data_IF_386156039883
#
_entry.id   IF_386156039883
#
_cell.length_a   1.000
_cell.length_b   1.000
_cell.length_c   1.000
_cell.angle_alpha   90.00
_cell.angle_beta   90.00
_cell.angle_gamma   90.00
#
_symmetry.space_group_name_H-M   'P 1'
#
loop_
_entity.id
_entity.type
_entity.pdbx_description
1 polymer ?
#
# COMPACT_ATOMS: atom_id res chain seq x y z
N UNK A 1 -12.37 11.97 31.50
CA UNK A 1 -12.98 11.90 30.33
C UNK A 1 -13.51 10.70 29.83
N UNK A 2 -15.20 11.09 29.52
CA UNK A 2 -15.75 9.98 29.02
C UNK A 2 -15.27 9.87 27.66
N UNK A 3 -14.86 8.89 26.77
CA UNK A 3 -14.38 8.75 25.78
C UNK A 3 -15.19 8.29 24.82
N UNK A 4 -15.78 9.64 23.59
CA UNK A 4 -17.12 9.31 22.85
C UNK A 4 -16.43 8.79 21.78
N UNK A 5 -16.89 7.68 21.75
CA UNK A 5 -16.68 6.84 20.02
C UNK A 5 -15.39 6.90 19.45
N UNK A 6 -15.43 5.19 19.58
CA UNK A 6 -13.87 4.99 18.77
C UNK A 6 -14.88 4.75 17.81
N UNK A 7 -14.34 4.91 16.33
CA UNK A 7 -14.58 4.71 14.94
C UNK A 7 -13.73 3.26 14.80
N UNK A 8 -14.24 2.25 15.63
CA UNK A 8 -13.35 0.74 15.26
C UNK A 8 -14.07 0.25 13.88
N UNK A 9 -13.31 -0.07 13.09
CA UNK A 9 -13.26 -0.06 11.94
C UNK A 9 -13.92 -2.21 12.13
N UNK A 10 -14.74 -2.27 12.29
CA UNK A 10 -15.45 -4.26 12.22
C UNK A 10 -15.01 -4.51 10.55
N UNK A 11 -14.64 -5.31 10.93
CA UNK A 11 -14.18 -6.81 10.10
C UNK A 11 -15.69 -7.09 9.23
N UNK A 12 -16.09 -6.76 8.52
CA UNK A 12 -17.26 -7.31 7.89
C UNK A 12 -16.81 -8.05 7.28
N UNK A 13 -17.76 -9.42 7.85
CA UNK A 13 -17.56 -10.96 7.61
C UNK A 13 -18.85 -10.50 6.02
N UNK A 14 -18.59 -10.29 5.17
CA UNK A 14 -19.83 -10.82 3.86
C UNK A 14 -18.82 -10.23 2.73
N UNK A 15 -20.02 -11.14 1.93
CA UNK A 15 -19.78 -10.70 0.29
C UNK A 15 -20.38 -9.49 -0.38
N UNK A 16 -20.20 -8.70 -1.17
CA UNK A 16 -21.09 -7.99 -1.62
C UNK A 16 -22.14 -8.86 -2.62
N UNK A 17 -23.06 -8.18 -2.23
CA UNK A 17 -24.29 -8.93 -3.05
C UNK A 17 -24.13 -8.93 -4.34
N UNK A 18 -24.43 -9.72 -4.70
CA UNK A 18 -24.45 -10.19 -6.99
C UNK A 18 -24.63 -8.96 -7.29
N UNK A 19 -26.21 -8.91 -6.83
CA UNK A 19 -26.91 -7.45 -7.67
C UNK A 19 -26.48 -6.05 -7.55
N UNK A 20 -25.46 -5.86 -5.97
CA UNK A 20 -24.91 -4.72 -5.71
C UNK A 20 -23.61 -4.57 -6.16
N UNK A 21 -23.06 -5.59 -6.72
CA UNK A 21 -22.02 -5.31 -7.42
C UNK A 21 -21.77 -5.48 -8.79
N UNK A 22 -23.11 -5.86 -9.46
CA UNK A 22 -23.20 -5.26 -10.97
C UNK A 22 -23.60 -4.69 -11.27
N UNK A 23 -23.97 -3.76 -10.13
CA UNK A 23 -24.46 -1.65 -10.13
C UNK A 23 -23.62 -1.44 -10.01
N UNK A 24 -22.16 -1.76 -9.31
CA UNK A 24 -21.29 -0.52 -8.72
C UNK A 24 -20.36 -0.94 -10.15
N UNK A 25 -20.52 -2.43 -10.77
CA UNK A 25 -19.49 -2.49 -12.33
C UNK A 25 -19.83 -1.32 -13.50
N UNK A 26 -21.35 -0.81 -13.45
CA UNK A 26 -22.07 -0.07 -14.40
C UNK A 26 -21.67 1.10 -13.87
N UNK A 27 -21.84 1.68 -12.60
CA UNK A 27 -21.74 2.92 -12.48
C UNK A 27 -20.11 3.46 -12.13
N UNK A 28 -19.49 2.64 -11.45
CA UNK A 28 -17.74 2.76 -11.74
C UNK A 28 -17.53 2.71 -13.22
N UNK A 29 -17.73 2.37 -13.91
CA UNK A 29 -16.78 1.56 -15.54
C UNK A 29 -18.32 3.21 -16.02
N UNK A 30 -18.96 3.65 -15.49
CA UNK A 30 -19.67 5.03 -16.26
C UNK A 30 -18.97 6.60 -15.79
N UNK A 31 -18.64 6.12 -14.85
CA UNK A 31 -17.68 7.53 -14.44
C UNK A 31 -16.24 7.18 -14.43
N UNK A 32 -15.82 6.18 -14.80
CA UNK A 32 -13.99 5.83 -15.91
C UNK A 32 -14.14 6.08 -16.72
N UNK A 33 -15.47 5.84 -17.39
CA UNK A 33 -15.38 6.40 -18.81
C UNK A 33 -15.58 8.09 -18.84
N UNK A 34 -16.36 8.72 -17.84
CA UNK A 34 -16.91 9.86 -18.18
C UNK A 34 -15.43 10.79 -18.01
N UNK A 35 -14.49 9.85 -16.76
CA UNK A 35 -13.39 10.60 -16.84
C UNK A 35 -12.35 11.02 -17.26
N UNK A 36 -12.10 9.52 -18.33
CA UNK A 36 -11.02 9.43 -18.78
C UNK A 36 -11.71 10.45 -20.56
N UNK A 37 -12.58 10.55 -20.85
CA UNK A 37 -12.73 11.26 -21.76
C UNK A 37 -13.36 12.54 -21.91
N UNK A 38 -13.19 12.72 -21.19
CA UNK A 38 -13.28 14.79 -20.39
C UNK A 38 -11.87 15.07 -19.92
N UNK A 39 -11.22 14.50 -19.29
CA UNK A 39 -9.73 15.02 -18.33
C UNK A 39 -8.54 13.91 -18.78
N UNK A 40 -9.19 12.85 -19.49
CA UNK A 40 -7.88 11.91 -19.99
C UNK A 40 -7.73 11.07 -18.99
N UNK A 41 -7.03 9.69 -19.41
CA UNK A 41 -6.39 8.74 -18.38
C UNK A 41 -5.48 8.64 -17.67
N UNK A 42 -4.40 10.18 -17.89
CA UNK A 42 -3.70 10.69 -16.48
C UNK A 42 -4.23 10.91 -15.62
N UNK A 43 -5.09 11.68 -15.64
CA UNK A 43 -6.66 12.16 -14.31
C UNK A 43 -6.92 11.00 -13.98
N UNK A 44 -7.47 10.28 -14.39
CA UNK A 44 -7.80 8.95 -13.97
C UNK A 44 -7.28 8.34 -13.04
N UNK A 45 -5.40 8.16 -13.09
CA UNK A 45 -4.99 7.98 -12.63
C UNK A 45 -4.24 8.26 -11.79
N UNK A 46 -4.51 9.25 -11.61
CA UNK A 46 -4.07 10.48 -10.47
C UNK A 46 -5.34 10.07 -9.06
N UNK A 47 -6.44 10.21 -10.07
CA UNK A 47 -7.39 10.00 -8.97
C UNK A 47 -7.69 8.95 -8.52
N UNK A 48 -7.57 7.81 -8.96
CA UNK A 48 -7.35 6.56 -8.34
C UNK A 48 -6.39 6.58 -7.25
N UNK A 49 -5.44 7.19 -7.49
CA UNK A 49 -3.93 6.73 -5.84
C UNK A 49 -4.47 7.87 -5.39
N UNK A 50 -5.59 9.33 -5.30
CA UNK A 50 -5.73 9.96 -4.61
C UNK A 50 -6.96 9.27 -3.16
N UNK A 51 -6.36 8.93 -2.01
CA UNK A 51 -6.72 8.40 -1.11
C UNK A 51 -8.33 8.84 -0.73
N UNK A 52 -8.88 9.83 -1.09
CA UNK A 52 -10.01 10.65 -0.72
C UNK A 52 -11.08 10.63 -1.85
N UNK A 53 -10.86 11.04 -2.93
CA UNK A 53 -11.20 10.16 -4.49
C UNK A 53 -11.81 9.02 -4.57
N UNK A 54 -10.80 8.21 -3.98
CA UNK A 54 -10.54 6.80 -4.62
C UNK A 54 -11.82 6.33 -3.18
N UNK A 55 -11.78 6.71 -1.68
CA UNK A 55 -12.94 6.76 -0.53
C UNK A 55 -14.51 7.46 -0.93
N UNK A 56 -14.35 7.93 -1.97
CA UNK A 56 -15.44 8.81 -1.83
C UNK A 56 -16.42 8.33 -3.45
N UNK A 57 -15.68 7.78 -4.31
CA UNK A 57 -16.20 6.85 -5.72
C UNK A 57 -16.40 5.47 -4.48
N UNK A 58 -15.73 5.12 -4.07
CA UNK A 58 -16.57 4.13 -3.54
C UNK A 58 -17.37 4.55 -2.40
N UNK A 59 -17.80 5.13 -1.94
CA UNK A 59 -18.90 5.58 -1.38
C UNK A 59 -20.06 6.03 -2.21
N UNK A 60 -19.79 6.30 -3.39
CA UNK A 60 -20.88 6.87 -4.48
C UNK A 60 -21.69 5.56 -5.38
N UNK A 61 -20.36 4.78 -5.49
CA UNK A 61 -20.96 3.80 -6.05
C UNK A 61 -21.69 2.66 -5.04
N UNK A 62 -21.88 2.44 -3.96
CA UNK A 62 -22.77 2.15 -2.95
C UNK A 62 -22.23 0.97 -1.58
N UNK A 63 -20.97 1.32 -1.48
CA UNK A 63 -20.48 1.27 -0.14
C UNK A 63 -20.55 2.41 0.48
N UNK A 64 -20.63 1.42 2.20
CA UNK A 64 -20.16 2.41 3.56
C UNK A 64 -18.86 3.36 3.44
N UNK A 65 -18.70 4.17 3.43
CA UNK A 65 -17.43 4.72 3.69
C UNK A 65 -16.25 4.31 4.80
N UNK A 66 -16.68 3.24 6.00
CA UNK A 66 -15.84 2.96 7.29
C UNK A 66 -15.79 1.46 7.12
N UNK A 67 -15.89 0.93 5.42
CA UNK A 67 -16.16 -0.33 5.54
C UNK A 67 -14.61 -0.88 5.07
N UNK A 68 -14.33 -1.74 5.34
CA UNK A 68 -12.51 -2.72 4.97
C UNK A 68 -13.05 -3.48 3.60
N UNK A 69 -13.77 -3.63 2.92
CA UNK A 69 -14.68 -4.17 1.79
C UNK A 69 -14.31 -2.96 0.76
N UNK A 70 -14.61 -2.17 0.98
CA UNK A 70 -14.65 -0.63 -0.28
C UNK A 70 -13.91 -1.05 -0.99
N UNK A 71 -12.17 -1.00 -0.64
CA UNK A 71 -11.16 -1.25 -1.86
C UNK A 71 -11.21 -2.45 -2.49
N UNK A 72 -11.16 -3.37 -1.92
CA UNK A 72 -11.47 -4.59 -2.77
C UNK A 72 -12.77 -5.09 -3.43
N UNK A 73 -13.97 -4.31 -3.76
CA UNK A 73 -14.92 -4.78 -4.28
C UNK A 73 -14.95 -3.09 -5.24
N UNK A 74 -14.20 -2.03 -4.64
CA UNK A 74 -14.74 -0.98 -5.76
C UNK A 74 -13.63 -1.51 -6.65
N UNK A 75 -12.18 -1.81 -6.38
CA UNK A 75 -11.35 -2.26 -7.51
C UNK A 75 -11.64 -3.51 -8.25
N UNK A 76 -12.49 -4.35 -7.74
CA UNK A 76 -13.16 -5.58 -8.37
C UNK A 76 -13.77 -5.07 -9.67
N UNK A 77 -15.05 -4.20 -8.99
CA UNK A 77 -15.75 -3.27 -9.73
C UNK A 77 -15.57 -2.95 -11.12
N UNK A 78 -14.29 -1.57 -10.84
CA UNK A 78 -13.52 -1.17 -11.36
C UNK A 78 -12.71 -1.87 -13.14
N UNK A 79 -11.69 -3.52 -12.54
CA UNK A 79 -11.21 -4.35 -13.14
C UNK A 79 -12.25 -5.06 -14.32
N UNK A 80 -13.56 -4.84 -13.52
CA UNK A 80 -14.59 -5.83 -14.69
C UNK A 80 -15.09 -4.86 -15.91
N UNK A 81 -15.21 -3.72 -15.05
CA UNK A 81 -16.06 -2.72 -15.94
C UNK A 81 -14.69 -1.86 -17.35
N UNK A 82 -13.31 -1.93 -16.59
CA UNK A 82 -12.29 -1.80 -18.00
C UNK A 82 -11.81 -2.59 -18.76
N UNK A 83 -12.36 -3.77 -18.24
CA UNK A 83 -11.71 -5.37 -19.06
C UNK A 83 -11.46 -5.11 -20.07
N UNK A 84 -12.30 -4.48 -21.13
CA UNK A 84 -12.06 -4.41 -22.27
C UNK A 84 -10.80 -3.48 -22.89
N UNK A 85 -10.24 -2.66 -22.53
CA UNK A 85 -9.31 -1.80 -22.45
C UNK A 85 -9.90 -1.05 -23.11
N UNK A 86 -11.45 -0.58 -23.42
CA UNK A 86 -11.97 0.39 -24.64
C UNK A 86 -11.32 1.89 -24.45
N UNK A 87 -11.18 2.18 -23.07
CA UNK A 87 -10.84 3.52 -22.89
C UNK A 87 -9.15 3.74 -22.52
N UNK A 88 -8.22 3.02 -22.94
CA UNK A 88 -7.02 2.88 -23.01
C UNK A 88 -6.33 2.60 -21.13
N UNK A 89 -7.59 1.78 -20.64
CA UNK A 89 -7.07 1.81 -18.45
C UNK A 89 -7.39 0.40 -18.79
N UNK A 90 -6.54 -0.67 -17.96
CA UNK A 90 -6.75 -1.84 -17.83
C UNK A 90 -6.73 -1.58 -16.39
N UNK A 91 -6.98 -3.02 -15.31
CA UNK A 91 -6.92 -3.08 -14.18
C UNK A 91 -6.16 -4.58 -13.58
N UNK A 92 -5.27 -4.76 -13.26
CA UNK A 92 -4.89 -6.27 -13.21
C UNK A 92 -4.02 -5.86 -11.94
N UNK A 93 -4.89 -7.79 -11.15
CA UNK A 93 -4.76 -8.22 -9.70
C UNK A 93 -6.17 -8.54 -9.54
N UNK A 94 -6.04 -8.26 -7.75
CA UNK A 94 -7.49 -8.28 -7.05
C UNK A 94 -7.04 -8.46 -5.60
N UNK A 95 -8.49 -8.94 -4.85
CA UNK A 95 -8.18 -10.01 -4.09
C UNK A 95 -7.85 -11.14 -4.09
N UNK A 96 -6.82 -11.76 -2.69
CA UNK A 96 -6.31 -13.28 -2.52
C UNK A 96 -5.63 -13.51 -3.76
N UNK A 97 -5.85 -14.81 -4.22
CA UNK A 97 -5.46 -15.47 -5.43
C UNK A 97 -5.66 -14.79 -6.45
N UNK A 98 -6.32 -13.35 -6.87
CA UNK A 98 -6.44 -12.86 -7.77
C UNK A 98 -4.95 -11.54 -7.64
N UNK A 99 -4.70 -11.54 -6.63
CA UNK A 99 -3.69 -10.84 -6.50
C UNK A 99 -2.65 -11.18 -7.26
N UNK A 100 -2.13 -12.44 -7.09
CA UNK A 100 -0.74 -13.45 -7.83
C UNK A 100 -1.16 -13.23 -9.19
N UNK A 101 -2.33 -13.08 -9.76
CA UNK A 101 -2.45 -12.90 -11.10
C UNK A 101 -2.25 -11.73 -12.01
N UNK A 102 -1.78 -10.59 -11.03
CA UNK A 102 -1.28 -9.34 -11.67
C UNK A 102 -0.37 -9.52 -12.77
N UNK A 103 0.79 -10.28 -12.79
CA UNK A 103 1.68 -10.46 -13.44
C UNK A 103 1.59 -11.02 -15.00
N UNK A 104 0.81 -11.76 -15.29
CA UNK A 104 0.31 -12.56 -15.90
C UNK A 104 -0.60 -11.68 -16.50
N UNK A 105 -2.06 -11.61 -16.06
CA UNK A 105 -2.73 -9.96 -16.58
C UNK A 105 -1.83 -8.56 -16.78
N UNK A 106 -0.58 -8.35 -16.67
CA UNK A 106 0.63 -6.96 -17.32
C UNK A 106 0.53 -7.79 -18.57
N UNK A 107 1.26 -9.40 -18.93
CA UNK A 107 1.21 -9.26 -19.76
C UNK A 107 0.30 -9.14 -21.03
N UNK A 108 -1.15 -9.59 -20.61
CA UNK A 108 -2.26 -9.65 -21.46
C UNK A 108 -2.58 -8.03 -21.97
N UNK A 109 -2.03 -7.49 -20.74
CA UNK A 109 -2.58 -5.83 -20.90
C UNK A 109 -1.60 -5.16 -21.95
N UNK A 110 -0.71 -5.71 -21.64
CA UNK A 110 0.54 -5.42 -22.51
C UNK A 110 0.38 -5.50 -24.02
N UNK A 111 -0.24 -6.95 -24.76
CA UNK A 111 -0.67 -7.22 -25.74
C UNK A 111 -1.66 -6.70 -26.33
N UNK A 112 -3.12 -6.11 -25.34
CA UNK A 112 -3.34 -5.17 -26.08
C UNK A 112 -3.08 -4.09 -26.40
N UNK A 113 -2.64 -3.25 -25.45
CA UNK A 113 -2.11 -2.27 -25.59
C UNK A 113 -1.00 -1.74 -26.84
N UNK A 114 -0.11 -2.58 -27.06
CA UNK A 114 1.04 -3.18 -28.09
C UNK A 114 2.52 -2.49 -27.57
N UNK A 115 2.33 -2.86 -26.27
CA UNK A 115 3.93 -2.95 -25.67
C UNK A 115 5.00 -3.61 -26.01
N UNK A 116 6.15 -2.97 -26.06
CA UNK A 116 6.99 -3.88 -26.19
C UNK A 116 7.17 -4.45 -24.96
N UNK A 117 8.02 -5.86 -25.25
CA UNK A 117 8.58 -6.26 -23.96
C UNK A 117 9.31 -6.20 -22.60
N UNK A 118 10.40 -5.09 -23.17
CA UNK A 118 10.86 -4.16 -22.51
C UNK A 118 10.13 -3.18 -21.23
N UNK A 119 8.83 -2.78 -21.87
CA UNK A 119 7.70 -2.05 -21.12
C UNK A 119 7.09 -3.24 -20.37
N UNK A 120 6.74 -4.21 -21.06
CA UNK A 120 5.95 -5.11 -19.82
C UNK A 120 7.28 -5.61 -19.00
N UNK A 121 7.96 -6.02 -19.17
CA UNK A 121 8.99 -6.18 -17.88
C UNK A 121 9.35 -5.26 -17.16
N UNK A 122 8.96 -3.61 -17.25
CA UNK A 122 8.95 -2.35 -16.53
C UNK A 122 7.73 -2.32 -15.91
N UNK A 123 6.80 -3.06 -16.17
CA UNK A 123 5.40 -2.45 -15.35
C UNK A 123 4.81 -3.67 -14.98
N UNK A 124 5.51 -5.28 -15.06
CA UNK A 124 5.87 -6.04 -14.00
C UNK A 124 6.49 -6.09 -12.92
N UNK A 125 7.87 -5.41 -12.94
CA UNK A 125 8.55 -4.56 -11.86
C UNK A 125 8.31 -3.66 -11.16
N UNK A 126 7.35 -2.87 -11.61
CA UNK A 126 6.57 -1.92 -10.47
C UNK A 126 5.59 -2.36 -10.08
N UNK A 127 5.00 -3.33 -10.58
CA UNK A 127 3.74 -3.93 -9.67
C UNK A 127 4.31 -4.85 -8.48
N UNK A 128 5.32 -5.62 -8.92
CA UNK A 128 5.82 -6.46 -8.29
C UNK A 128 7.41 -5.89 -6.87
N UNK A 129 7.59 -4.77 -7.01
CA UNK A 129 8.28 -3.99 -6.67
C UNK A 129 7.27 -3.13 -5.03
N UNK A 130 6.31 -2.77 -6.09
CA UNK A 130 5.30 -1.80 -5.20
C UNK A 130 4.79 -2.86 -3.95
N UNK A 131 4.18 -4.02 -4.33
CA UNK A 131 3.97 -5.23 -3.16
C UNK A 131 5.07 -5.31 -2.26
N UNK A 132 6.34 -5.48 -2.70
CA UNK A 132 7.51 -6.03 -1.79
C UNK A 132 8.01 -4.52 -0.90
N UNK A 133 7.69 -3.47 -1.36
CA UNK A 133 7.95 -2.30 -0.73
C UNK A 133 6.75 -2.28 0.81
N UNK A 134 5.41 -2.05 0.28
CA UNK A 134 4.63 -2.24 1.48
C UNK A 134 4.62 -4.07 2.36
N UNK A 135 4.79 -4.26 1.73
CA UNK A 135 4.65 -5.98 2.94
C UNK A 135 6.18 -6.02 3.59
N UNK A 136 7.28 -5.90 3.00
CA UNK A 136 8.62 -5.94 3.79
C UNK A 136 9.38 -4.99 3.89
N UNK A 137 9.50 -3.65 3.49
CA UNK A 137 9.97 -2.31 3.96
C UNK A 137 9.11 -1.96 5.19
N UNK A 138 8.05 -1.56 4.72
CA UNK A 138 7.08 -1.43 5.51
C UNK A 138 6.49 -1.91 6.83
N UNK A 139 7.34 -2.45 8.09
CA UNK A 139 6.57 -3.22 8.89
C UNK A 139 6.03 -2.96 9.95
N UNK A 140 4.62 -2.92 9.87
CA UNK A 140 3.51 -2.11 10.66
C UNK A 140 2.68 -3.26 11.27
N UNK A 141 2.89 -4.72 10.65
CA UNK A 141 2.01 -5.36 11.13
C UNK A 141 0.61 -6.28 10.30
N UNK A 142 0.23 -5.49 9.37
CA UNK A 142 -0.33 -5.34 7.58
C UNK A 142 -0.23 -6.35 7.17
N UNK A 143 -0.71 -7.70 6.73
CA UNK A 143 -0.12 -8.02 5.73
C UNK A 143 -1.13 -8.29 4.39
N UNK A 144 -0.22 -8.00 3.57
CA UNK A 144 -0.50 -7.34 2.37
C UNK A 144 -2.02 -8.80 1.49
N UNK A 145 -3.24 -8.70 1.30
CA UNK A 145 -3.78 -9.74 0.94
C UNK A 145 -4.52 -9.06 -0.48
N UNK A 146 -4.56 -7.94 -0.77
CA UNK A 146 -5.11 -7.38 -2.11
C UNK A 146 -4.11 -6.66 -2.78
N UNK A 147 -4.18 -6.16 -4.12
CA UNK A 147 -3.03 -5.69 -5.10
C UNK A 147 -3.49 -5.37 -6.43
N UNK A 148 -3.62 -4.10 -6.56
CA UNK A 148 -4.38 -3.75 -8.17
C UNK A 148 -3.36 -3.19 -8.55
N UNK A 149 -3.48 -3.05 -9.89
CA UNK A 149 -2.31 -2.52 -10.80
C UNK A 149 -3.22 -1.77 -11.81
N UNK A 150 -3.48 -0.52 -11.52
CA UNK A 150 -4.00 0.02 -12.92
C UNK A 150 -3.34 0.78 -13.91
N UNK A 151 -3.46 0.60 -14.82
CA UNK A 151 -2.06 0.78 -16.07
C UNK A 151 -2.86 1.27 -17.48
N UNK A 152 -2.70 2.62 -17.82
CA UNK A 152 -2.63 2.74 -19.26
C UNK A 152 -1.71 2.56 -20.06
N UNK A 153 -2.49 3.15 -21.84
CA UNK A 153 -2.22 2.99 -22.72
C UNK A 153 -0.63 3.76 -22.84
N UNK A 154 -0.34 5.03 -22.17
CA UNK A 154 1.18 4.91 -22.92
C UNK A 154 2.56 4.54 -21.42
N UNK A 155 1.66 3.33 -20.80
CA UNK A 155 2.65 2.98 -19.72
C UNK A 155 3.08 3.80 -18.30
N UNK A 156 2.35 4.78 -18.63
CA UNK A 156 1.62 4.74 -17.08
C UNK A 156 1.22 4.10 -16.10
N UNK A 157 0.65 4.04 -14.73
CA UNK A 157 0.14 3.43 -13.83
C UNK A 157 0.04 4.09 -12.47
N UNK A 158 -0.85 3.26 -12.00
CA UNK A 158 -1.16 3.56 -9.83
C UNK A 158 -1.39 2.05 -9.48
N UNK A 159 -1.03 2.24 -8.31
CA UNK A 159 -1.46 0.93 -7.39
C UNK A 159 -2.25 1.13 -6.39
N UNK A 160 -3.42 0.29 -6.05
CA UNK A 160 -4.15 0.63 -4.99
C UNK A 160 -3.73 -0.93 -3.98
N UNK A 161 -3.55 -0.79 -2.93
CA UNK A 161 -2.94 -2.20 -2.39
C UNK A 161 -3.57 -2.12 -0.71
N UNK A 162 -4.22 -3.46 -0.33
CA UNK A 162 -4.48 -3.36 0.51
C UNK A 162 -4.08 -4.21 1.77
N UNK A 163 -3.36 -3.73 2.92
CA UNK A 163 -2.68 -4.72 3.98
C UNK A 163 -4.06 -5.14 4.98
N UNK A 164 -4.05 -6.59 5.96
CA UNK A 164 -4.70 -6.35 6.97
C UNK A 164 -4.31 -7.02 7.84
N UNK A 165 -3.97 -6.67 9.38
CA UNK A 165 -3.87 -7.19 10.74
C UNK A 165 -5.41 -7.68 11.43
N UNK A 166 -4.93 -8.75 11.50
CA UNK A 166 -6.02 -9.52 12.02
C UNK A 166 -6.11 -9.86 13.19
N UNK A 167 -5.38 -9.27 14.05
CA UNK A 167 -5.06 -9.41 15.63
C UNK A 167 -5.74 -8.51 15.85
N UNK A 168 -5.69 -6.96 15.01
CA UNK A 168 -6.08 -5.46 15.46
C UNK A 168 -7.62 -5.40 14.96
N UNK A 169 -7.88 -6.28 13.74
CA UNK A 169 -8.81 -6.20 12.94
C UNK A 169 -9.27 -4.64 11.93
N UNK A 170 -7.89 -4.75 11.72
CA UNK A 170 -8.01 -3.28 11.52
C UNK A 170 -6.88 -3.33 9.60
N UNK A 171 -7.89 -2.46 8.40
CA UNK A 171 -6.98 -2.77 7.20
C UNK A 171 -5.92 -1.42 7.40
N UNK A 172 -5.02 -1.51 5.97
CA UNK A 172 -4.13 -0.27 5.43
C UNK A 172 -4.06 -0.63 4.44
N UNK A 173 -4.39 0.88 3.39
CA UNK A 173 -4.72 0.80 2.47
C UNK A 173 -3.71 1.79 1.86
N UNK A 174 -2.70 1.38 0.73
CA UNK A 174 -1.28 1.69 0.24
C UNK A 174 -1.39 2.74 -1.30
N UNK A 175 -1.18 3.63 -2.09
CA UNK A 175 -1.60 4.28 -2.88
C UNK A 175 -0.40 4.60 -3.93
N UNK A 176 -0.19 4.56 -4.74
CA UNK A 176 1.05 4.60 -5.88
C UNK A 176 0.32 5.36 -6.98
N UNK A 177 1.21 6.51 -7.42
CA UNK A 177 1.04 6.94 -9.01
C UNK A 177 2.68 6.86 -9.26
N UNK A 178 2.55 6.81 -10.77
CA UNK A 178 4.15 6.62 -11.41
C UNK A 178 4.97 7.58 -11.54
N UNK A 179 3.90 8.63 -11.67
CA UNK A 179 4.32 10.13 -11.69
C UNK A 179 4.59 10.75 -10.34
N UNK A 180 4.51 10.21 -9.45
CA UNK A 180 5.03 10.60 -7.92
C UNK A 180 6.51 9.64 -7.80
N UNK A 181 6.63 8.50 -8.38
CA UNK A 181 8.12 7.57 -7.98
C UNK A 181 8.62 7.83 -8.54
N UNK A 182 9.87 8.38 -7.61
CA UNK A 182 11.52 8.80 -8.43
C UNK A 182 12.59 7.67 -7.39
N UNK A 183 12.24 7.19 -6.70
CA UNK A 183 12.47 5.67 -6.22
C UNK A 183 11.44 5.03 -5.68
N UNK A 184 11.41 3.49 -5.94
CA UNK A 184 10.14 3.15 -5.42
C UNK A 184 10.74 2.21 -3.70
N UNK A 185 11.73 2.41 -3.07
CA UNK A 185 12.52 2.52 -1.90
C UNK A 185 12.61 3.25 -0.82
N UNK A 186 12.44 4.60 -1.66
CA UNK A 186 12.39 5.97 -0.86
C UNK A 186 11.22 6.83 -0.94
N UNK A 187 10.70 6.79 0.13
CA UNK A 187 9.10 7.68 0.59
C UNK A 187 8.32 7.42 -0.99
N UNK A 188 7.63 6.32 -1.55
CA UNK A 188 7.23 6.22 -3.00
C UNK A 188 5.73 6.50 -3.46
N UNK A 189 5.45 6.36 -2.00
CA UNK A 189 3.70 6.36 -1.59
C UNK A 189 3.19 7.83 -2.25
N UNK A 190 2.21 7.97 -2.82
CA UNK A 190 1.60 9.41 -2.72
C UNK A 190 0.74 9.39 -1.29
N UNK A 191 -0.07 7.64 -1.08
CA UNK A 191 -0.66 7.65 0.27
C UNK A 191 -0.82 6.96 1.15
N UNK A 192 -0.89 6.47 2.27
CA UNK A 192 -0.84 5.51 3.27
C UNK A 192 -1.77 5.69 4.18
N UNK A 193 -3.03 4.77 4.44
CA UNK A 193 -4.31 5.18 5.06
C UNK A 193 -4.54 4.28 5.64
N UNK A 194 -4.65 4.98 7.20
CA UNK A 194 -5.32 3.61 8.48
C UNK A 194 -5.68 4.61 9.35
N UNK A 195 -6.87 3.98 10.02
CA UNK A 195 -7.48 4.64 11.09
C UNK A 195 -6.75 4.61 12.47
N UNK A 196 -5.65 3.69 12.20
CA UNK A 196 -4.26 3.31 13.70
C UNK A 196 -3.52 4.17 13.24
N UNK A 197 -2.99 4.71 13.87
CA UNK A 197 -1.05 4.73 13.91
C UNK A 197 -0.60 3.98 14.95
N UNK A 198 0.48 3.32 14.25
CA UNK A 198 0.94 2.18 14.91
C UNK A 198 2.17 2.60 15.98
N UNK A 199 2.76 2.74 17.19
CA UNK A 199 3.60 3.35 17.98
C UNK A 199 5.21 3.18 17.60
N UNK A 200 5.20 2.25 16.51
CA UNK A 200 6.13 1.61 16.30
C UNK A 200 6.39 0.84 15.12
N UNK A 201 6.75 0.97 13.81
CA UNK A 201 6.98 0.78 12.32
C UNK A 201 8.29 0.82 12.19
N UNK A 202 8.79 -0.26 11.82
CA UNK A 202 9.82 -0.49 10.86
C UNK A 202 9.65 0.05 9.61
N UNK A 203 9.75 1.06 9.06
CA UNK A 203 10.12 2.03 8.09
C UNK A 203 11.41 2.28 7.60
N UNK A 204 11.65 1.23 6.56
CA UNK A 204 12.84 1.49 5.58
C UNK A 204 12.55 2.48 4.63
N UNK A 205 11.47 2.56 4.05
CA UNK A 205 11.36 3.26 3.15
C UNK A 205 11.63 5.09 3.57
N UNK A 206 11.77 5.67 4.91
CA UNK A 206 11.64 6.91 5.10
C UNK A 206 13.64 7.18 4.60
N UNK A 207 13.81 8.68 4.41
CA UNK A 207 14.81 8.98 4.17
C UNK A 207 15.55 9.09 5.70
N UNK A 208 14.84 8.84 6.78
CA UNK A 208 16.16 8.83 7.94
C UNK A 208 16.33 7.13 7.87
N UNK A 209 15.97 6.13 7.10
CA UNK A 209 16.39 4.75 7.26
C UNK A 209 17.58 4.66 6.12
N UNK A 210 18.26 6.10 5.14
CA UNK A 210 18.77 5.62 3.80
C UNK A 210 20.06 5.15 4.61
N UNK A 211 20.90 5.02 5.39
CA UNK A 211 21.99 4.64 5.83
C UNK A 211 21.79 3.32 6.73
N UNK A 212 20.56 2.98 6.98
CA UNK A 212 20.25 1.36 7.31
C UNK A 212 19.82 0.51 6.19
N UNK A 213 19.53 0.97 4.66
CA UNK A 213 19.17 0.77 3.63
C UNK A 213 20.88 -0.14 3.17
N UNK A 214 21.64 0.89 3.23
CA UNK A 214 23.24 0.48 2.33
C UNK A 214 23.90 -0.45 3.20
N UNK A 215 23.78 -0.36 4.90
CA UNK A 215 24.22 -1.47 5.21
C UNK A 215 23.41 -3.21 5.11
N UNK A 216 22.47 -2.96 4.97
CA UNK A 216 21.44 -4.05 4.56
C UNK A 216 22.17 -5.06 3.18
N UNK A 217 22.66 -3.67 2.28
CA UNK A 217 23.54 -4.25 1.42
C UNK A 217 24.86 -4.42 1.47
N UNK A 218 25.36 -4.33 2.24
CA UNK A 218 26.43 -4.44 2.93
C UNK A 218 26.72 -6.45 3.49
N UNK A 219 25.64 -5.84 4.11
CA UNK A 219 25.38 -7.00 4.89
C UNK A 219 25.15 -8.42 4.16
N UNK A 220 24.32 -7.93 3.32
CA UNK A 220 23.59 -9.17 2.37
C UNK A 220 24.30 -9.95 1.27
N UNK A 221 25.71 -8.73 1.32
CA UNK A 221 26.74 -9.59 0.52
C UNK A 221 28.25 -9.86 1.16
N UNK A 222 27.79 -9.83 2.92
CA UNK A 222 28.86 -10.65 3.31
C UNK A 222 28.19 -12.32 3.25
N UNK A 223 29.39 -13.05 3.76
CA UNK A 223 29.62 -14.30 3.71
C UNK A 223 28.33 -15.16 4.44
N UNK A 224 27.16 -16.00 4.36
CA UNK A 224 26.05 -16.68 4.86
C UNK A 224 26.36 -16.67 6.83
N UNK A 225 27.64 -17.45 6.75
CA UNK A 225 28.03 -17.85 8.19
C UNK A 225 28.23 -16.44 8.77
N UNK A 226 28.90 -15.64 8.39
CA UNK A 226 29.21 -14.51 9.03
C UNK A 226 28.16 -13.64 9.42
N UNK A 227 26.99 -13.76 8.93
CA UNK A 227 25.37 -13.10 9.30
C UNK A 227 24.89 -13.94 10.15
N UNK A 228 24.84 -15.19 10.25
CA UNK A 228 24.45 -16.07 10.58
C UNK A 228 25.09 -15.84 12.79
N UNK A 229 26.10 -15.86 12.51
CA UNK A 229 26.76 -16.04 13.75
C UNK A 229 26.42 -14.04 14.33
N UNK A 230 26.13 -13.06 13.83
CA UNK A 230 26.00 -12.06 13.90
C UNK A 230 24.50 -12.20 14.97
N UNK A 231 22.94 -12.89 14.02
CA UNK A 231 21.98 -13.37 14.45
C UNK A 231 21.94 -13.89 15.83
N UNK A 232 23.04 -14.87 15.81
CA UNK A 232 23.62 -15.84 17.09
C UNK A 232 23.55 -14.88 18.12
N UNK A 233 24.40 -14.47 18.14
CA UNK A 233 24.60 -13.25 18.81
C UNK A 233 23.69 -11.95 19.41
N UNK A 234 23.10 -12.10 18.76
CA UNK A 234 21.61 -10.96 18.92
C UNK A 234 20.21 -11.22 19.45
N UNK A 235 20.53 -13.45 19.60
CA UNK A 235 19.73 -14.04 20.37
C UNK A 235 20.14 -14.60 21.58
N UNK A 236 21.34 -14.32 22.12
CA UNK A 236 21.66 -14.50 22.84
C UNK A 236 21.48 -13.24 24.36
N UNK A 237 20.37 -13.70 24.81
CA UNK A 237 20.10 -13.00 26.23
C UNK A 237 21.07 -12.54 27.17
N UNK A 238 22.03 -13.06 27.16
CA UNK A 238 23.10 -12.62 28.10
C UNK A 238 23.73 -11.68 27.19
N UNK A 239 23.41 -11.30 26.93
CA UNK A 239 24.30 -10.13 25.98
C UNK A 239 24.01 -9.00 26.48
N UNK A 240 24.65 -8.67 27.89
CA UNK A 240 24.26 -7.32 28.58
C UNK A 240 24.82 -6.38 27.64
N UNK A 241 24.07 -5.18 26.84
CA UNK A 241 25.18 -4.40 26.24
C UNK A 241 26.31 -3.50 27.23
N UNK A 242 27.14 -3.18 26.41
CA UNK A 242 28.34 -2.49 27.30
C UNK A 242 27.46 -0.96 27.65
N UNK A 243 26.35 -0.93 27.17
CA UNK A 243 25.32 0.63 27.94
C UNK A 243 24.49 -0.03 28.80
N UNK A 244 23.55 -0.86 28.91
CA UNK A 244 23.57 -2.01 30.26
C UNK A 244 24.34 -1.50 31.27
N UNK A 245 25.32 -1.18 31.25
CA UNK A 245 26.75 -1.44 32.18
C UNK A 245 27.20 0.23 32.66
N UNK A 246 27.12 1.04 31.63
CA UNK A 246 27.64 2.36 32.13
C UNK A 246 26.93 3.28 32.44
N UNK A 247 25.83 3.38 32.05
CA UNK A 247 24.25 4.70 32.23
C UNK A 247 23.09 4.39 33.04
N UNK A 248 23.03 5.04 33.97
CA UNK A 248 21.62 4.67 34.74
C UNK A 248 20.22 5.18 33.19
N UNK A 249 19.29 4.23 33.58
CA UNK A 249 18.61 3.85 32.80
C UNK A 249 18.19 5.29 31.61
N UNK A 250 18.68 5.26 30.21
CA UNK A 250 18.59 6.27 29.57
C UNK A 250 16.72 5.97 29.25
N UNK A 251 16.36 7.03 29.37
CA UNK A 251 14.68 7.01 29.23
C UNK A 251 13.97 6.47 28.22
N UNK A 252 14.90 6.31 27.06
CA UNK A 252 14.76 5.80 25.74
C UNK A 252 15.12 4.56 25.81
N UNK A 253 14.70 3.34 25.64
CA UNK A 253 14.85 1.82 25.66
C UNK A 253 15.49 1.97 24.63
N UNK A 254 16.42 1.24 23.88
CA UNK A 254 17.21 0.52 23.39
C UNK A 254 16.51 -0.26 21.80
N UNK A 255 15.37 0.10 21.45
CA UNK A 255 14.10 -0.32 20.54
C UNK A 255 13.39 -1.41 21.66
N UNK A 256 12.83 -1.33 22.50
CA UNK A 256 11.09 -2.22 23.04
C UNK A 256 10.14 -2.42 21.82
N UNK A 257 10.71 -1.89 20.59
CA UNK A 257 9.72 -2.46 19.51
C UNK A 257 10.53 -3.77 18.24
N UNK A 258 11.55 -4.04 18.46
CA UNK A 258 12.21 -4.66 17.26
C UNK A 258 12.81 -6.08 17.79
N UNK A 259 12.51 -7.29 18.05
CA UNK A 259 12.06 -8.72 18.00
C UNK A 259 12.88 -8.75 16.79
N UNK A 260 13.98 -10.01 17.33
CA UNK A 260 14.59 -10.85 16.25
C UNK A 260 13.75 -11.65 15.60
N UNK A 261 13.91 -11.69 14.05
CA UNK A 261 12.57 -12.99 13.69
C UNK A 261 13.61 -14.61 14.96
N UNK A 262 12.15 -15.30 14.68
CA UNK A 262 12.52 -16.70 15.08
C UNK A 262 12.86 -17.44 14.69
N UNK A 263 12.85 -17.47 12.77
CA UNK A 263 13.66 -17.93 12.07
C UNK A 263 14.03 -16.60 10.61
N UNK A 264 15.08 -17.03 10.09
CA UNK A 264 15.72 -16.50 9.09
C UNK A 264 16.13 -17.96 7.63
N UNK A 265 15.50 -17.60 6.45
CA UNK A 265 16.04 -18.27 5.82
C UNK A 265 17.26 -18.06 5.03
N UNK A 266 18.00 -18.89 5.44
CA UNK A 266 19.72 -19.00 5.36
C UNK A 266 19.84 -19.40 3.54
N UNK A 267 18.90 -20.37 3.13
CA UNK A 267 19.11 -20.50 1.43
C UNK A 267 18.99 -18.82 0.66
N UNK A 268 18.07 -18.08 1.29
CA UNK A 268 17.86 -16.72 1.00
C UNK A 268 19.13 -15.73 1.13
N UNK A 269 19.71 -15.78 2.51
CA UNK A 269 21.14 -15.27 2.95
C UNK A 269 22.01 -15.97 1.69
N UNK A 270 22.29 -17.24 1.27
CA UNK A 270 23.00 -17.40 0.27
C UNK A 270 23.02 -17.02 -0.98
N UNK A 271 21.60 -16.86 -1.37
CA UNK A 271 21.48 -16.41 -2.94
C UNK A 271 21.64 -14.88 -3.08
N UNK A 272 21.27 -14.09 -1.82
CA UNK A 272 21.78 -12.47 -1.72
C UNK A 272 23.45 -12.44 -2.07
N UNK A 273 23.81 -13.38 -1.03
CA UNK A 273 25.83 -13.50 -1.32
C UNK A 273 25.77 -13.76 -2.65
N UNK A 274 25.70 -14.71 -3.15
CA UNK A 274 25.74 -15.15 -4.58
C UNK A 274 25.34 -14.23 -5.82
N UNK A 275 24.45 -13.85 -5.61
CA UNK A 275 23.65 -12.35 -6.36
C UNK A 275 24.67 -11.33 -6.36
N UNK A 276 24.79 -10.92 -5.34
CA UNK A 276 25.98 -9.62 -4.66
C UNK A 276 25.18 -8.24 -5.56
N UNK A 277 23.61 -8.05 -4.49
CA UNK A 277 23.25 -6.85 -4.78
C UNK A 277 23.67 -5.87 -4.67
N UNK A 278 23.36 -5.03 -5.30
CA UNK A 278 23.94 -3.31 -5.71
C UNK A 278 23.37 -2.51 -5.04
N UNK A 279 21.71 -2.25 -4.41
CA UNK A 279 21.01 -1.60 -3.77
C UNK A 279 19.99 -2.15 -3.08
N UNK A 280 19.48 -1.33 -1.94
CA UNK A 280 18.47 -2.26 -1.51
C UNK A 280 16.81 -2.66 -2.34
N UNK A 281 17.08 -1.87 -3.93
CA UNK A 281 15.69 -2.69 -4.37
C UNK A 281 16.04 -4.14 -5.22
N UNK A 282 17.00 -4.64 -5.38
CA UNK A 282 17.65 -5.81 -5.82
C UNK A 282 17.47 -6.60 -4.87
N UNK A 283 17.92 -6.41 -3.51
CA UNK A 283 17.80 -6.84 -1.88
C UNK A 283 16.01 -7.22 -2.10
N UNK A 284 15.73 -6.61 -2.20
CA UNK A 284 13.93 -6.77 -1.57
C UNK A 284 13.46 -7.05 -2.90
N UNK A 285 14.05 -7.44 -4.19
CA UNK A 285 13.67 -8.17 -5.21
C UNK A 285 14.15 -9.50 -5.48
N UNK A 286 15.21 -9.79 -4.76
CA UNK A 286 15.69 -11.24 -4.79
C UNK A 286 14.54 -11.88 -4.34
N UNK A 287 14.60 -12.99 -4.70
CA UNK A 287 13.41 -14.15 -4.59
C UNK A 287 13.71 -14.72 -3.29
N UNK A 288 12.64 -15.11 -2.53
CA UNK A 288 12.36 -15.15 -1.44
C UNK A 288 12.84 -14.73 -0.03
N UNK A 289 13.68 -12.93 -0.19
CA UNK A 289 13.39 -12.32 0.29
C UNK A 289 12.19 -11.91 0.55
N UNK A 290 11.80 -11.51 2.07
CA UNK A 290 10.69 -11.60 2.85
C UNK A 290 10.97 -10.76 4.15
N UNK A 291 9.71 -10.40 4.83
CA UNK A 291 9.82 -9.53 5.85
C UNK A 291 11.01 -9.69 6.93
N UNK A 292 10.96 -11.13 7.36
CA UNK A 292 11.66 -12.04 8.55
C UNK A 292 13.04 -11.68 8.03
N UNK A 293 13.55 -12.33 6.67
CA UNK A 293 14.68 -11.31 6.16
C UNK A 293 15.31 -10.27 6.66
N UNK A 294 14.61 -9.11 5.77
CA UNK A 294 15.07 -7.25 6.09
C UNK A 294 14.95 -7.36 7.33
N UNK A 295 13.82 -8.03 8.16
CA UNK A 295 13.81 -7.39 9.75
C UNK A 295 15.34 -7.52 10.30
N UNK A 296 15.81 -9.22 10.13
CA UNK A 296 17.13 -9.51 10.33
C UNK A 296 18.39 -8.56 9.91
N UNK A 297 18.69 -8.47 8.53
CA UNK A 297 19.30 -7.20 8.41
C UNK A 297 19.26 -5.79 8.85
N UNK A 298 18.31 -5.59 8.82
CA UNK A 298 17.60 -4.08 9.56
C UNK A 298 18.11 -3.98 11.21
N UNK A 299 17.34 -5.19 11.96
CA UNK A 299 18.30 -5.27 13.25
C UNK A 299 20.11 -5.59 13.10
N UNK A 300 20.41 -6.07 12.45
CA UNK A 300 21.75 -6.43 12.56
C UNK A 300 22.37 -4.91 12.07
N UNK A 301 22.16 -4.12 11.03
CA UNK A 301 22.70 -2.92 10.87
C UNK A 301 22.18 -1.61 11.39
N UNK A 302 21.10 -1.95 12.61
CA UNK A 302 21.31 -1.16 13.80
C UNK A 302 21.95 -1.50 14.98
N UNK A 303 21.87 -2.45 15.42
CA UNK A 303 22.56 -2.77 16.54
C UNK A 303 24.09 -2.85 16.40
N UNK A 304 24.24 -3.49 15.33
CA UNK A 304 26.17 -3.70 15.09
C UNK A 304 26.75 -3.44 14.57
N UNK A 305 26.19 -1.89 13.37
CA UNK A 305 26.12 -0.95 12.55
C UNK A 305 25.94 0.18 13.18
N UNK A 306 24.97 0.31 14.39
CA UNK A 306 24.51 1.89 14.17
C UNK A 306 23.77 2.81 13.58
N UNK A 307 23.00 1.89 12.40
CA UNK A 307 22.47 2.98 11.30
C UNK A 307 20.94 3.09 11.95
N UNK A 308 20.87 3.95 11.50
CA UNK A 308 19.18 4.61 12.12
C UNK A 308 18.28 4.14 11.43
N UNK A 309 17.22 3.71 12.08
CA UNK A 309 16.35 3.37 11.87
C UNK A 309 14.54 4.49 11.65
N UNK A 310 13.82 5.08 11.22
CA UNK A 310 13.16 5.63 11.39
C UNK A 310 11.79 4.32 11.26
N UNK A 311 11.30 4.60 13.11
CA UNK A 311 9.95 4.45 13.44
C UNK A 311 8.98 4.78 13.14
N UNK A 312 8.81 6.08 12.74
CA UNK A 312 7.23 6.43 12.28
C UNK A 312 6.68 5.88 11.64
N UNK A 313 5.60 5.54 11.95
CA UNK A 313 4.50 5.06 11.10
C UNK A 313 4.57 5.87 9.51
N UNK A 314 4.54 5.68 8.54
CA UNK A 314 4.01 6.55 7.48
C UNK A 314 2.89 6.50 6.97
N UNK A 315 1.64 6.37 7.54
CA UNK A 315 0.18 6.59 8.00
C UNK A 315 0.05 7.73 7.75
N UNK A 316 -0.52 8.83 6.29
CA UNK A 316 -0.85 10.02 6.36
C UNK A 316 -2.41 10.04 6.73
N UNK A 317 -2.98 9.27 6.40
CA UNK A 317 -4.79 9.72 6.19
C UNK A 317 -5.62 8.29 6.83
N UNK A 318 -6.92 8.46 6.98
CA UNK A 318 -7.60 7.78 7.57
C UNK A 318 -9.07 7.22 6.49
N UNK A 319 -9.50 6.38 6.42
CA UNK A 319 -10.57 6.23 5.88
C UNK A 319 -11.59 7.31 5.71
N UNK A 320 -11.94 6.94 7.18
CA UNK A 320 -12.63 8.27 7.38
C UNK A 320 -11.92 9.54 7.26
N UNK A 321 -12.27 10.31 6.13
CA UNK A 321 -11.61 11.40 5.50
C UNK A 321 -10.53 12.79 6.69
N UNK A 322 -10.15 11.69 7.27
CA UNK A 322 -9.41 12.52 8.71
C UNK A 322 -10.78 12.27 9.76
N UNK A 323 -9.92 12.64 11.11
CA UNK A 323 -10.42 12.15 12.55
C UNK A 323 -11.47 13.68 12.48
N UNK A 324 -12.25 13.06 13.03
CA UNK A 324 -13.10 14.74 13.45
C UNK A 324 -12.30 15.06 14.73
N UNK A 325 -11.47 14.11 15.50
CA UNK A 325 -10.96 14.68 16.86
C UNK A 325 -9.54 15.12 16.24
N UNK A 326 -9.00 14.94 15.05
CA UNK A 326 -7.99 15.48 14.32
C UNK A 326 -6.84 13.98 14.66
N UNK A 327 -7.95 12.44 14.68
CA UNK A 327 -6.61 10.97 14.69
C UNK A 327 -7.05 10.69 13.74
N UNK A 328 -5.72 10.18 12.65
CA UNK A 328 -4.79 10.31 12.62
C UNK A 328 -4.20 11.39 12.52
N UNK A 329 -5.17 12.34 11.20
CA UNK A 329 -4.58 13.50 11.27
C UNK A 329 -6.47 14.23 11.03
N UNK A 330 -6.54 15.69 11.00
CA UNK A 330 -7.70 16.29 10.75
C UNK A 330 -8.41 16.14 9.46
N UNK A 331 -9.75 16.37 9.73
CA UNK A 331 -10.15 15.99 7.96
C UNK A 331 -9.59 17.20 6.88
N UNK A 332 -9.17 16.66 5.70
CA UNK A 332 -8.65 17.89 4.88
C UNK A 332 -10.26 18.15 4.08
N UNK A 333 -10.65 19.23 4.29
CA UNK A 333 -12.37 19.43 4.41
C UNK A 333 -12.21 19.71 2.44
N UNK A 334 -10.82 20.47 2.09
CA UNK A 334 -11.00 21.28 0.76
C UNK A 334 -10.78 20.08 -0.21
N UNK A 335 -10.12 19.30 -0.20
CA UNK A 335 -9.55 18.04 -1.03
C UNK A 335 -10.58 17.03 -0.69
N UNK A 336 -11.82 16.72 -0.05
CA UNK A 336 -13.30 16.13 0.01
C UNK A 336 -14.09 16.91 -0.70
N UNK A 337 -14.18 18.35 -0.48
CA UNK A 337 -15.20 19.27 -1.30
C UNK A 337 -14.92 19.23 -2.74
N UNK A 338 -13.69 19.37 -2.87
CA UNK A 338 -13.20 19.04 -4.25
C UNK A 338 -13.74 18.06 -5.41
N UNK A 339 -12.83 17.06 -4.24
CA UNK A 339 -13.26 14.91 -4.72
C UNK A 339 -14.90 14.80 -4.80
N UNK A 340 -15.91 15.54 -4.11
CA UNK A 340 -17.26 15.50 -4.10
C UNK A 340 -17.95 16.16 -5.38
N UNK A 341 -17.16 17.32 -5.76
CA UNK A 341 -17.62 18.34 -6.76
C UNK A 341 -17.32 17.60 -8.05
N UNK A 342 -16.06 17.08 -8.47
CA UNK A 342 -15.43 16.68 -9.39
C UNK A 342 -15.90 15.10 -9.64
N UNK A 343 -16.74 14.24 -8.29
CA UNK A 343 -17.45 13.12 -9.20
C UNK A 343 -19.11 13.94 -9.32
N UNK A 344 -19.38 14.49 -8.85
CA UNK A 344 -21.28 15.18 -9.06
C UNK A 344 -21.03 15.22 -10.70
N UNK A 345 -19.63 16.11 -11.24
CA UNK A 345 -19.73 16.60 -12.69
C UNK A 345 -19.24 15.12 -13.45
N UNK A 346 -18.62 14.67 -12.86
CA UNK A 346 -18.10 12.97 -13.55
C UNK A 346 -19.76 12.09 -14.01
N UNK A 347 -20.40 12.07 -12.68
CA UNK A 347 -21.72 11.69 -12.52
C UNK A 347 -22.64 12.22 -13.54
N UNK A 348 -22.55 13.22 -13.60
CA UNK A 348 -23.15 14.09 -14.63
C UNK A 348 -23.54 13.77 -16.16
N UNK A 349 -22.19 13.50 -16.34
CA UNK A 349 -21.51 12.87 -17.72
C UNK A 349 -21.60 11.54 -18.12
N UNK A 350 -21.83 11.00 -17.25
CA UNK A 350 -21.79 9.17 -17.19
C UNK A 350 -23.04 8.90 -17.96
N UNK A 351 -22.81 8.06 -18.74
CA UNK A 351 -23.85 7.54 -19.43
C UNK A 351 -24.30 6.55 -18.71
N UNK A 352 -24.89 6.62 -17.50
CA UNK A 352 -25.99 5.52 -16.20
C UNK A 352 -27.10 6.44 -16.22
N UNK A 353 -28.05 5.08 -15.65
CA UNK A 353 -29.60 5.10 -15.60
C UNK A 353 -30.06 6.09 -14.34
N UNK A 354 -31.01 7.15 -15.00
CA UNK A 354 -31.67 7.96 -14.07
C UNK A 354 -31.22 7.85 -13.10
N UNK A 355 -31.61 6.27 -12.51
CA UNK A 355 -32.06 6.27 -11.19
C UNK A 355 -31.18 5.73 -10.35
N UNK A 356 -30.03 5.25 -10.91
CA UNK A 356 -28.23 4.92 -10.36
C UNK A 356 -27.77 6.32 -10.55
N UNK A 357 -27.82 7.15 -11.13
CA UNK A 357 -27.17 8.58 -10.89
C UNK A 357 -27.77 9.33 -9.81
N UNK A 358 -29.20 9.61 -9.67
CA UNK A 358 -29.77 9.83 -8.54
C UNK A 358 -29.63 9.34 -7.29
N UNK A 359 -29.41 8.22 -7.18
CA UNK A 359 -28.85 7.02 -5.97
C UNK A 359 -27.60 7.99 -5.38
N UNK A 360 -26.43 7.59 -6.30
CA UNK A 360 -25.32 7.83 -6.75
C UNK A 360 -25.03 9.51 -5.99
N UNK A 361 -26.11 10.48 -6.69
CA UNK A 361 -26.00 12.10 -6.15
C UNK A 361 -26.07 11.99 -4.74
N UNK A 362 -27.30 10.98 -4.16
CA UNK A 362 -27.90 11.07 -3.00
C UNK A 362 -26.96 10.67 -1.93
N UNK A 363 -25.71 9.69 -2.15
CA UNK A 363 -24.93 9.17 -1.78
C UNK A 363 -23.65 10.30 -0.76
N UNK A 364 -23.51 11.02 -2.25
CA UNK A 364 -22.48 11.72 -1.98
C UNK A 364 -22.78 13.23 -1.59
N UNK A 365 -24.57 13.32 -1.39
CA UNK A 365 -24.77 14.34 -0.47
C UNK A 365 -25.00 14.07 0.82
N UNK A 366 -25.32 13.10 1.25
CA UNK A 366 -24.98 12.84 2.85
C UNK A 366 -23.32 12.55 3.04
N UNK A 367 -22.24 12.55 2.20
CA UNK A 367 -21.15 12.42 2.44
C UNK A 367 -20.43 13.98 3.12
N UNK A 368 -21.80 15.37 2.69
CA UNK A 368 -21.30 16.15 3.18
C UNK A 368 -20.81 16.69 4.80
N UNK A 369 -19.67 17.05 5.05
CA UNK A 369 -19.27 17.07 6.37
C UNK A 369 -20.41 18.34 6.92
N UNK A 370 -21.27 18.71 7.96
CA UNK A 370 -22.19 19.46 8.40
C UNK A 370 -20.53 19.91 9.59
#
# INVERSE_FOLDING_TARGET
MKKLGTADLPLHFGRCPRWLFERMVKLSGGIAEAIILEFGRDEFLKRISDPFFFQSLGCAVGFDYHSSGLTTTLTGALKEALAAGEYGVIACGGKGNASRKAQEEIDRAGEIFSFTSQRIAQLRYASRISAKVDSTAIQSGYQLYHHVFFLEESGKWAVVQQGLNVDRRYARRYHWLSDDVHSYVVEPHTAIVSDRVEEAVLNLTSSGSLETQKVIVDISREKPVKVQNMVQELHDKTNVTLMDWIAPPLKKPLSKHLVMPRSINWEVARQLYETQPRDFEEVLMTRGVGPNTIRALALISNLVYGSEIDWRDPVKFSFCVGGKDGVPFPVDRRAYDDSISFLKGALENAKIGKEDRMMALRRLGKMRLQ
#
